data_IF_218791064331
#
_entry.id   IF_218791064331
#
_cell.length_a   1.000
_cell.length_b   1.000
_cell.length_c   1.000
_cell.angle_alpha   90.00
_cell.angle_beta   90.00
_cell.angle_gamma   90.00
#
_symmetry.space_group_name_H-M   'P 1'
#
loop_
_entity.id
_entity.type
_entity.pdbx_description
1 polymer ?
#
# COMPACT_ATOMS: atom_id res chain seq x y z
N UNK A 1 -1.69 -19.70 9.74
CA UNK A 1 -2.27 -18.52 8.85
C UNK A 1 -3.46 -18.72 9.38
N UNK A 2 -3.48 -17.28 9.73
CA UNK A 2 -5.15 -17.19 10.05
C UNK A 2 -6.15 -16.59 8.74
N UNK A 3 -6.78 -17.23 7.84
CA UNK A 3 -7.75 -16.40 6.68
C UNK A 3 -7.98 -14.94 7.01
N UNK A 4 -7.25 -14.31 6.97
CA UNK A 4 -7.78 -12.89 7.20
C UNK A 4 -9.52 -13.00 6.00
N UNK A 5 -10.52 -12.94 6.60
CA UNK A 5 -11.40 -12.81 5.56
C UNK A 5 -11.69 -11.50 4.88
N UNK A 6 -11.46 -11.38 3.36
CA UNK A 6 -11.73 -10.03 2.89
C UNK A 6 -13.19 -10.44 2.30
N UNK A 7 -14.51 -9.20 2.66
CA UNK A 7 -15.44 -8.70 1.75
C UNK A 7 -15.30 -7.87 0.92
N UNK A 8 -15.82 -8.11 -0.39
CA UNK A 8 -15.93 -6.55 -0.84
C UNK A 8 -17.01 -5.82 -0.68
N UNK A 9 -16.41 -5.02 -0.09
CA UNK A 9 -17.52 -3.93 0.56
C UNK A 9 -18.39 -2.96 -0.62
N UNK A 10 -17.66 -2.30 -1.78
CA UNK A 10 -17.94 -1.64 -2.55
C UNK A 10 -17.23 -1.91 -4.31
N UNK A 11 -18.01 -1.34 -4.94
CA UNK A 11 -17.33 -1.50 -6.45
C UNK A 11 -17.86 -0.54 -7.52
N UNK A 12 -16.90 0.14 -8.32
CA UNK A 12 -17.43 1.47 -8.88
C UNK A 12 -17.06 1.30 -10.65
N UNK A 13 -17.83 1.37 -11.59
CA UNK A 13 -17.41 1.63 -12.89
C UNK A 13 -17.26 2.96 -13.02
N UNK A 14 -16.07 3.55 -13.60
CA UNK A 14 -15.47 4.94 -13.72
C UNK A 14 -15.17 5.07 -15.20
N UNK A 15 -14.91 6.10 -15.97
CA UNK A 15 -14.08 6.68 -17.34
C UNK A 15 -12.62 5.94 -17.40
N UNK A 16 -12.07 6.12 -16.29
CA UNK A 16 -10.45 6.29 -16.40
C UNK A 16 -10.14 6.38 -14.84
N UNK A 17 -8.93 5.76 -14.22
CA UNK A 17 -8.39 5.88 -12.94
C UNK A 17 -7.64 7.32 -13.19
N UNK A 18 -8.56 8.30 -12.52
CA UNK A 18 -8.26 9.74 -12.44
C UNK A 18 -8.51 10.21 -11.03
N UNK A 19 -8.45 11.53 -10.78
CA UNK A 19 -8.57 11.86 -9.48
C UNK A 19 -9.88 12.30 -9.24
N UNK A 20 -11.05 12.77 -10.30
CA UNK A 20 -12.24 12.80 -10.18
C UNK A 20 -12.80 11.60 -10.17
N UNK A 21 -12.87 10.50 -10.79
CA UNK A 21 -12.70 9.35 -10.69
C UNK A 21 -13.14 8.83 -9.48
N UNK A 22 -11.95 8.86 -8.91
CA UNK A 22 -11.37 8.33 -7.25
C UNK A 22 -12.01 9.38 -6.35
N UNK A 23 -12.46 10.52 -6.35
CA UNK A 23 -13.05 11.56 -5.64
C UNK A 23 -14.82 11.06 -5.76
N UNK A 24 -15.13 10.77 -6.69
CA UNK A 24 -16.47 10.49 -6.34
C UNK A 24 -16.58 9.31 -5.91
N UNK A 25 -15.68 8.28 -6.37
CA UNK A 25 -15.60 7.22 -5.28
C UNK A 25 -15.58 6.71 -4.07
N UNK A 26 -14.77 7.92 -3.42
CA UNK A 26 -14.64 7.86 -1.88
C UNK A 26 -15.73 8.77 -1.46
N UNK A 27 -15.91 9.36 -1.75
CA UNK A 27 -17.48 10.44 -1.70
C UNK A 27 -18.80 9.70 -1.42
N UNK A 28 -19.17 7.99 -2.31
CA UNK A 28 -20.01 7.74 -2.48
C UNK A 28 -19.84 6.53 -1.26
N UNK A 29 -18.05 5.84 -1.33
CA UNK A 29 -18.24 4.93 0.26
C UNK A 29 -18.37 5.99 1.41
N UNK A 30 -17.53 6.61 1.25
CA UNK A 30 -17.63 7.91 2.71
C UNK A 30 -19.27 7.58 3.47
N UNK A 31 -20.44 7.82 2.57
CA UNK A 31 -21.83 7.73 2.52
C UNK A 31 -22.41 6.15 3.55
N UNK A 32 -21.73 5.77 3.56
CA UNK A 32 -21.15 3.98 3.71
C UNK A 32 -20.78 3.54 5.36
N UNK A 33 -19.55 3.94 4.94
CA UNK A 33 -18.45 4.12 5.81
C UNK A 33 -18.29 5.05 7.30
N UNK A 34 -18.65 5.94 7.13
CA UNK A 34 -18.02 6.91 7.56
C UNK A 34 -16.67 7.51 8.09
N UNK A 35 -16.70 8.84 8.06
CA UNK A 35 -15.25 9.14 8.11
C UNK A 35 -14.66 8.76 10.06
N UNK A 36 -14.48 7.75 10.20
CA UNK A 36 -13.80 7.12 11.30
C UNK A 36 -12.31 7.21 12.01
N UNK A 37 -12.40 7.41 13.02
CA UNK A 37 -10.51 7.25 14.24
C UNK A 37 -10.24 5.91 13.92
N UNK A 38 -9.22 5.17 13.29
CA UNK A 38 -8.77 4.02 12.90
C UNK A 38 -9.30 3.52 11.77
N UNK A 39 -9.76 4.27 10.49
CA UNK A 39 -9.96 3.46 9.53
C UNK A 39 -8.66 3.81 8.48
N UNK A 40 -8.63 2.83 8.17
CA UNK A 40 -7.08 2.73 7.38
C UNK A 40 -7.38 2.06 5.04
N UNK A 41 -6.83 3.01 4.70
CA UNK A 41 -6.69 2.54 3.57
C UNK A 41 -5.94 1.83 3.25
N UNK A 42 -5.81 1.07 2.24
CA UNK A 42 -4.57 0.43 1.48
C UNK A 42 -4.81 0.26 0.23
N UNK A 43 -3.91 0.75 -0.63
CA UNK A 43 -4.04 0.80 -2.40
C UNK A 43 -2.41 0.35 -2.70
N UNK A 44 -2.82 0.28 -4.17
CA UNK A 44 -1.66 -0.24 -4.96
C UNK A 44 -0.49 0.78 -5.27
N UNK A 45 -0.99 1.92 -5.80
CA UNK A 45 0.28 3.31 -5.80
C UNK A 45 -0.86 4.20 -6.66
N UNK A 46 -2.03 4.52 -6.57
CA UNK A 46 -3.00 5.79 -7.25
C UNK A 46 -2.24 6.99 -6.44
N UNK A 47 -2.92 8.00 -7.09
CA UNK A 47 -2.71 9.31 -6.87
C UNK A 47 -3.53 9.52 -5.71
N UNK A 48 -3.13 10.25 -4.41
CA UNK A 48 -3.14 10.00 -2.93
C UNK A 48 -4.57 11.40 -2.93
N UNK A 49 -4.46 12.15 -3.86
CA UNK A 49 -5.08 13.69 -4.13
C UNK A 49 -6.89 13.14 -3.83
N UNK A 50 -7.53 12.22 -4.35
CA UNK A 50 -8.81 12.18 -4.68
C UNK A 50 -9.23 11.57 -2.87
N UNK A 51 -8.71 10.35 -2.70
CA UNK A 51 -8.31 10.26 -0.82
C UNK A 51 -8.35 11.53 0.12
N UNK A 52 -7.50 12.14 0.24
CA UNK A 52 -7.30 12.55 1.36
C UNK A 52 -7.89 13.81 1.33
N UNK A 53 -8.64 14.03 -0.05
CA UNK A 53 -10.02 15.38 0.45
C UNK A 53 -11.20 15.08 0.96
N UNK A 54 -11.45 13.57 0.99
CA UNK A 54 -12.52 12.82 1.43
C UNK A 54 -12.78 12.55 2.65
N UNK A 55 -11.73 11.38 3.05
CA UNK A 55 -11.02 10.99 4.75
C UNK A 55 -10.71 11.79 4.96
N UNK A 56 -10.74 12.58 6.21
CA UNK A 56 -9.26 13.19 6.37
C UNK A 56 -8.75 12.91 7.95
N UNK A 57 -9.54 11.92 8.41
CA UNK A 57 -9.02 11.22 9.77
C UNK A 57 -8.51 9.70 9.32
N UNK A 58 -8.71 9.17 8.45
CA UNK A 58 -8.51 7.73 7.81
C UNK A 58 -6.57 8.14 7.50
N UNK A 59 -6.26 7.02 7.93
CA UNK A 59 -4.66 6.41 7.90
C UNK A 59 -4.91 6.40 6.53
N UNK A 60 -3.67 5.58 5.50
CA UNK A 60 -3.17 5.05 4.58
C UNK A 60 -2.29 4.68 4.44
N UNK A 61 -1.87 3.71 4.22
CA UNK A 61 -0.50 2.52 3.35
C UNK A 61 -0.78 1.87 2.11
N UNK A 62 0.35 1.69 1.74
CA UNK A 62 0.91 1.13 0.33
C UNK A 62 0.83 -0.35 0.67
N UNK A 63 0.21 -1.14 -0.35
CA UNK A 63 -0.43 -2.93 -0.59
C UNK A 63 0.70 -3.45 -0.41
N UNK A 64 1.61 -3.92 1.06
CA UNK A 64 2.69 -4.53 0.39
C UNK A 64 2.96 -5.86 -0.56
N UNK A 65 1.81 -6.36 -0.78
CA UNK A 65 1.45 -7.51 -1.58
C UNK A 65 2.01 -6.87 -3.50
N UNK A 66 1.39 -5.52 -3.73
CA UNK A 66 1.82 -4.76 -4.97
C UNK A 66 2.54 -4.24 -4.85
N UNK A 67 3.52 -3.77 -4.10
CA UNK A 67 4.88 -2.97 -3.57
C UNK A 67 6.00 -4.56 -3.62
N UNK A 68 5.52 -5.66 -3.35
CA UNK A 68 6.93 -7.00 -2.98
C UNK A 68 6.54 -7.48 -4.98
N UNK A 69 5.17 -6.82 -5.76
CA UNK A 69 5.29 -7.40 -6.91
C UNK A 69 6.09 -6.43 -7.86
N UNK A 70 5.43 -5.47 -7.56
CA UNK A 70 6.38 -4.23 -8.38
C UNK A 70 8.14 -4.52 -8.33
N UNK A 71 8.78 -4.58 -6.64
CA UNK A 71 10.00 -4.99 -6.64
C UNK A 71 10.91 -6.06 -7.04
N UNK A 72 9.43 -7.17 -7.39
CA UNK A 72 10.18 -8.22 -7.89
C UNK A 72 10.32 -7.77 -9.47
N UNK A 73 9.28 -7.32 -10.41
CA UNK A 73 9.13 -7.03 -11.37
C UNK A 73 10.10 -6.17 -11.88
N UNK A 74 11.03 -5.09 -10.85
CA UNK A 74 12.13 -4.23 -11.28
C UNK A 74 13.62 -4.99 -10.90
N UNK A 75 14.10 -5.89 -9.74
CA UNK A 75 14.70 -6.81 -9.68
C UNK A 75 14.59 -7.97 -9.51
N UNK A 76 14.70 -8.64 -11.21
CA UNK A 76 13.88 -10.28 -11.40
C UNK A 76 15.29 -11.32 -11.08
N UNK A 77 16.56 -10.58 -10.98
CA UNK A 77 17.80 -11.46 -10.82
C UNK A 77 18.23 -11.45 -8.77
N UNK A 78 16.91 -10.82 -7.99
CA UNK A 78 17.84 -10.91 -6.60
C UNK A 78 16.13 -11.56 -6.08
N UNK A 79 16.13 -11.95 -5.30
CA UNK A 79 15.55 -12.38 -4.19
C UNK A 79 15.46 -11.80 -3.11
N UNK A 80 14.57 -10.55 -3.34
CA UNK A 80 14.83 -9.22 -2.58
C UNK A 80 13.75 -9.18 -1.65
N UNK A 81 12.48 -10.13 -1.86
CA UNK A 81 11.13 -10.55 -1.21
C UNK A 81 11.60 -11.01 -0.13
N UNK A 82 12.13 -11.64 0.35
CA UNK A 82 11.86 -12.15 2.49
C UNK A 82 12.49 -10.88 2.93
N UNK A 83 13.39 -10.07 2.47
CA UNK A 83 14.02 -9.05 3.20
C UNK A 83 13.14 -8.10 3.26
N UNK A 84 12.59 -7.92 1.83
CA UNK A 84 11.52 -6.84 2.02
C UNK A 84 10.08 -6.80 2.82
N UNK A 85 10.61 -8.17 2.60
CA UNK A 85 8.53 -8.44 4.03
C UNK A 85 9.27 -8.63 5.52
N UNK A 86 10.60 -8.64 5.77
CA UNK A 86 11.40 -8.42 6.83
C UNK A 86 11.10 -6.78 7.42
N UNK A 87 11.10 -6.21 6.23
CA UNK A 87 11.30 -4.41 6.15
C UNK A 87 10.20 -4.14 6.96
N UNK A 88 8.91 -4.43 6.22
CA UNK A 88 7.80 -3.96 5.97
C UNK A 88 6.78 -4.62 6.83
N UNK A 89 7.00 -5.59 7.67
CA UNK A 89 6.32 -6.48 8.73
C UNK A 89 7.34 -6.32 10.18
N UNK A 90 8.11 -5.40 10.40
CA UNK A 90 8.89 -4.77 11.31
C UNK A 90 8.16 -4.45 12.61
N UNK A 91 7.80 -4.59 13.74
CA UNK A 91 7.17 -3.76 15.12
C UNK A 91 8.00 -2.66 15.64
N UNK A 92 9.49 -2.30 15.08
CA UNK A 92 9.78 -1.88 16.10
C UNK A 92 11.02 -0.84 15.10
N UNK A 93 11.07 0.28 15.33
CA UNK A 93 11.76 1.45 14.43
C UNK A 93 12.97 0.79 14.19
N UNK A 94 13.94 0.53 15.44
CA UNK A 94 15.54 -0.44 15.71
C UNK A 94 15.26 -1.67 13.99
N UNK A 95 14.63 -2.60 14.45
CA UNK A 95 14.47 -3.46 13.25
C UNK A 95 13.90 -3.29 11.98
N UNK A 96 13.15 -2.09 11.92
CA UNK A 96 12.69 -1.90 10.49
C UNK A 96 14.06 -1.22 10.14
N UNK A 97 14.86 -0.61 10.67
CA UNK A 97 16.21 0.55 10.08
C UNK A 97 17.07 -0.70 9.16
N UNK A 98 17.37 -1.68 10.52
CA UNK A 98 18.68 -3.00 10.40
C UNK A 98 17.87 -3.32 8.60
N UNK A 99 16.51 -3.97 8.72
CA UNK A 99 16.19 -4.65 7.55
C UNK A 99 16.32 -3.61 6.49
N UNK A 100 16.23 -2.39 6.69
CA UNK A 100 16.04 -1.21 5.46
C UNK A 100 17.44 -1.21 5.07
N UNK A 101 18.61 -0.91 5.74
CA UNK A 101 19.86 -0.71 5.42
C UNK A 101 20.24 -2.42 4.47
N UNK A 102 19.91 -3.19 4.90
CA UNK A 102 20.27 -4.43 4.08
C UNK A 102 19.64 -4.89 3.11
N UNK A 103 18.24 -4.08 2.90
CA UNK A 103 18.04 -3.57 1.36
C UNK A 103 17.93 -3.14 0.45
N UNK A 104 18.65 -2.11 0.99
CA UNK A 104 19.25 -0.70 0.39
C UNK A 104 20.73 -1.18 -0.08
N UNK A 105 21.63 -1.92 0.71
CA UNK A 105 22.85 -2.60 0.73
C UNK A 105 22.93 -3.83 -0.82
N UNK A 106 21.44 -4.11 -0.80
CA UNK A 106 21.28 -5.63 -1.64
C UNK A 106 21.48 -4.97 -3.32
N UNK A 107 20.08 -3.50 -3.15
CA UNK A 107 19.99 -3.33 -4.45
C UNK A 107 21.12 -2.42 -4.93
N UNK A 108 22.56 -1.75 -4.25
CA UNK A 108 23.90 -1.46 -4.57
C UNK A 108 24.45 -2.67 -4.92
N UNK A 109 24.60 -3.77 -4.73
CA UNK A 109 25.61 -4.56 -5.31
C UNK A 109 24.84 -5.16 -6.62
N UNK A 110 23.49 -5.03 -7.02
CA UNK A 110 22.86 -5.49 -8.46
C UNK A 110 23.05 -4.40 -9.50
N UNK A 111 23.64 -2.85 -9.34
CA UNK A 111 24.57 -1.78 -10.26
C UNK A 111 25.14 -2.32 -10.59
N UNK A 112 26.26 -2.94 -9.98
CA UNK A 112 27.78 -3.41 -10.04
C UNK A 112 27.79 -4.54 -11.18
#
# INVERSE_FOLDING_TARGET
MQIVKCYLLAWGIVDSENNNSWTWFFQKLQQITDDIDELVFIFDRAPSIGFSNVYLNAYHGHCIWHLQTNLKSKFPSIDIVPLFRATAEAYSLAKFEINMQALCSLHEKTRG
#
